data_IF_669546025067
#
_entry.id   IF_669546025067
#
_cell.length_a   1.000
_cell.length_b   1.000
_cell.length_c   1.000
_cell.angle_alpha   90.00
_cell.angle_beta   90.00
_cell.angle_gamma   90.00
#
_symmetry.space_group_name_H-M   'P 1'
#
loop_
_entity.id
_entity.type
_entity.pdbx_description
1 polymer ?
#
# COMPACT_ATOMS: atom_id res chain seq x y z
N UNK A 1 14.49 -14.40 -7.63
CA UNK A 1 14.39 -13.15 -6.27
C UNK A 1 13.27 -12.60 -6.66
N UNK A 2 12.15 -13.00 -7.53
CA UNK A 2 10.69 -12.39 -7.50
C UNK A 2 10.10 -12.53 -6.63
N UNK A 3 10.34 -13.68 -6.18
CA UNK A 3 9.05 -14.65 -5.11
C UNK A 3 9.04 -13.93 -4.06
N UNK A 4 10.55 -12.67 -3.45
CA UNK A 4 10.69 -12.05 -1.66
C UNK A 4 9.93 -10.87 -2.17
N UNK A 5 9.71 -9.75 -3.10
CA UNK A 5 9.42 -8.84 -3.84
C UNK A 5 8.17 -9.19 -3.63
N UNK A 6 7.33 -9.96 -4.32
CA UNK A 6 5.91 -10.60 -4.64
C UNK A 6 5.49 -10.09 -3.25
N UNK A 7 5.66 -11.29 -2.11
CA UNK A 7 5.45 -11.74 -0.88
C UNK A 7 5.82 -10.76 -0.44
N UNK A 8 6.56 -9.32 -0.28
CA UNK A 8 6.74 -8.75 -0.06
C UNK A 8 5.37 -7.41 0.23
N UNK A 9 5.08 -7.29 -1.07
CA UNK A 9 3.93 -6.42 -1.75
C UNK A 9 2.84 -7.19 -1.36
N UNK A 10 2.59 -8.28 -1.11
CA UNK A 10 1.45 -8.77 -0.51
C UNK A 10 0.98 -8.28 0.66
N UNK A 11 1.91 -8.76 1.97
CA UNK A 11 1.98 -8.60 2.99
C UNK A 11 2.16 -6.51 3.20
N UNK A 12 2.16 -5.94 2.40
CA UNK A 12 2.54 -4.58 2.40
C UNK A 12 1.32 -4.14 2.18
N UNK A 13 0.45 -4.74 1.35
CA UNK A 13 -0.72 -4.51 0.77
C UNK A 13 -2.13 -4.91 1.62
N UNK A 14 -1.77 -6.09 2.78
CA UNK A 14 -2.75 -7.00 3.45
C UNK A 14 -2.57 -6.20 4.68
N UNK A 15 -1.25 -4.91 5.27
CA UNK A 15 -0.90 -4.64 6.19
C UNK A 15 -1.98 -2.69 5.91
N UNK A 16 -2.02 -2.42 4.75
CA UNK A 16 -2.31 -1.18 4.51
C UNK A 16 -3.87 -1.53 4.50
N UNK A 17 -4.55 -2.15 4.06
CA UNK A 17 -5.80 -2.73 4.10
C UNK A 17 -6.81 -3.04 5.77
N UNK A 18 -5.09 -3.17 6.44
CA UNK A 18 -5.88 -3.42 7.84
C UNK A 18 -5.74 -2.18 8.45
N UNK A 19 -4.55 -0.97 8.42
CA UNK A 19 -4.63 0.15 9.07
C UNK A 19 -6.20 0.84 7.97
N UNK A 20 -6.80 0.54 6.67
CA UNK A 20 -7.92 1.12 6.35
C UNK A 20 -9.47 1.02 7.36
N UNK A 21 -9.07 -0.55 7.45
CA UNK A 21 -9.87 -1.14 8.73
C UNK A 21 -9.83 -0.48 10.07
N UNK A 22 -9.52 0.24 10.05
CA UNK A 22 -8.61 1.03 11.68
C UNK A 22 -7.42 -0.48 13.00
N UNK A 23 -7.47 -0.86 12.44
CA UNK A 23 -6.42 -2.32 12.91
C UNK A 23 -4.94 -1.29 12.50
N UNK A 24 -4.92 -0.54 13.16
CA UNK A 24 -3.27 0.20 12.93
C UNK A 24 -2.18 -0.64 13.62
N UNK A 25 -2.22 -1.67 14.71
CA UNK A 25 -1.33 -2.47 15.44
C UNK A 25 -0.82 -3.88 14.27
N UNK A 26 -2.02 -4.27 14.09
CA UNK A 26 -1.73 -5.44 12.56
C UNK A 26 -1.26 -4.95 11.53
N UNK A 27 -1.84 -3.74 11.17
CA UNK A 27 -1.23 -3.18 10.18
C UNK A 27 0.40 -2.31 9.77
N UNK A 28 0.50 -2.08 10.98
CA UNK A 28 2.12 -1.44 11.60
C UNK A 28 2.97 -2.79 11.36
N UNK A 29 2.65 -3.58 12.07
CA UNK A 29 3.07 -5.03 11.65
C UNK A 29 3.76 -5.85 10.95
N UNK A 30 2.53 -5.92 10.09
CA UNK A 30 2.77 -5.97 8.56
C UNK A 30 3.31 -5.67 7.33
N UNK A 31 3.67 -4.29 7.54
CA UNK A 31 4.18 -3.07 6.95
C UNK A 31 6.04 -3.63 7.31
N UNK A 32 5.83 -3.48 8.67
CA UNK A 32 7.52 -3.86 9.06
C UNK A 32 7.77 -5.02 8.52
N UNK A 33 6.85 -6.07 8.31
CA UNK A 33 7.44 -7.59 7.90
C UNK A 33 7.36 -7.36 6.88
N UNK A 34 7.03 -6.24 5.95
CA UNK A 34 7.11 -6.99 4.19
C UNK A 34 8.52 -6.17 4.20
N UNK A 35 9.10 -4.54 4.93
CA UNK A 35 10.44 -4.28 4.81
C UNK A 35 11.10 -4.97 4.92
N UNK A 36 11.10 -5.50 6.45
CA UNK A 36 12.27 -6.88 6.46
C UNK A 36 12.51 -8.06 4.89
N UNK A 37 11.39 -7.99 4.54
CA UNK A 37 11.69 -8.92 3.35
C UNK A 37 12.13 -8.25 2.17
N UNK A 38 12.09 -7.04 1.46
CA UNK A 38 11.85 -6.36 0.34
C UNK A 38 11.70 -4.96 0.75
N UNK A 39 12.50 -3.68 1.34
CA UNK A 39 11.77 -2.77 1.68
C UNK A 39 11.57 -1.75 0.36
N UNK A 40 12.15 -2.47 -0.95
CA UNK A 40 11.68 -1.80 -2.21
C UNK A 40 9.72 -2.15 -2.92
N UNK A 41 9.58 -3.35 -2.28
CA UNK A 41 8.30 -3.51 -2.16
C UNK A 41 7.25 -2.65 -1.32
N UNK A 42 7.39 -2.14 -0.69
CA UNK A 42 6.83 -1.32 0.63
C UNK A 42 6.91 0.14 -0.60
N UNK A 43 8.02 0.70 -0.79
CA UNK A 43 8.35 1.80 -1.48
C UNK A 43 7.68 1.81 -2.36
N UNK A 44 7.45 1.04 -3.61
CA UNK A 44 6.44 0.96 -4.26
C UNK A 44 5.09 0.78 -4.66
N UNK A 45 4.44 0.03 -3.62
CA UNK A 45 2.79 0.50 -2.96
C UNK A 45 2.97 1.90 -2.44
N UNK A 46 3.98 1.97 -1.91
CA UNK A 46 3.19 3.80 -1.91
C UNK A 46 3.02 4.85 -2.72
N UNK A 47 3.98 4.59 -3.57
CA UNK A 47 3.66 5.44 -4.89
C UNK A 47 2.41 4.46 -5.91
N UNK A 48 2.11 3.82 -5.73
CA UNK A 48 1.36 3.13 -6.30
C UNK A 48 -0.48 3.25 -5.53
N UNK A 49 -0.41 3.34 -4.50
CA UNK A 49 -1.32 4.26 -3.46
C UNK A 49 -1.31 5.93 -4.01
N UNK A 50 -0.75 6.87 -3.72
CA UNK A 50 -0.21 7.87 -4.40
C UNK A 50 -0.69 8.47 -5.29
N UNK A 51 -0.36 7.26 -6.38
CA UNK A 51 -1.11 8.09 -7.96
C UNK A 51 -2.20 7.69 -7.73
N UNK A 52 -2.57 6.14 -7.41
CA UNK A 52 -4.23 5.95 -7.46
C UNK A 52 -5.11 7.06 -6.70
N UNK A 53 -4.42 7.55 -5.45
CA UNK A 53 -5.18 9.00 -5.19
C UNK A 53 -4.88 9.87 -5.77
N UNK A 54 -3.90 10.26 -6.58
CA UNK A 54 -4.18 11.27 -7.77
C UNK A 54 -4.78 11.74 -8.35
N UNK A 55 -5.09 9.90 -9.09
CA UNK A 55 -6.35 10.16 -10.41
C UNK A 55 -7.80 10.00 -9.45
N UNK A 56 -8.04 9.51 -8.46
CA UNK A 56 -9.58 9.65 -7.79
C UNK A 56 -9.76 10.78 -7.20
N UNK A 57 -8.83 11.66 -7.04
CA UNK A 57 -8.98 13.08 -6.79
C UNK A 57 -9.13 13.83 -8.09
N UNK A 58 -8.69 13.46 -9.50
CA UNK A 58 -8.90 14.10 -10.51
C UNK A 58 -10.30 13.69 -11.04
N UNK A 59 -10.70 12.30 -10.78
CA UNK A 59 -11.76 11.85 -11.23
C UNK A 59 -12.98 12.71 -10.47
N UNK A 60 -12.63 13.04 -9.47
CA UNK A 60 -13.53 13.55 -8.11
C UNK A 60 -13.90 14.64 -8.48
N UNK A 61 -13.02 15.81 -9.06
CA UNK A 61 -12.95 17.38 -9.32
C UNK A 61 -13.91 17.07 -10.41
N UNK A 62 -14.14 16.22 -11.32
CA UNK A 62 -14.59 16.08 -12.64
C UNK A 62 -16.56 16.25 -12.43
N UNK A 63 -16.75 16.71 -11.49
CA UNK A 63 -18.14 16.72 -11.77
C UNK A 63 -19.12 17.57 -12.73
N UNK A 64 -19.62 17.09 -13.59
CA UNK A 64 -20.18 17.58 -14.82
C UNK A 64 -21.12 18.81 -14.05
N UNK A 65 -21.10 20.07 -14.75
CA UNK A 65 -21.95 20.90 -14.22
C UNK A 65 -23.14 20.89 -14.85
#
# INVERSE_FOLDING_TARGET
MEDKRERAHDIAEEGLDKLVEGDTKTGEKLIDKAKKIDPKAVDELAEEVERDKEKAERFVNRKPA
#
